data_IF_954151929248
#
_entry.id   IF_954151929248
#
_cell.length_a   1.000
_cell.length_b   1.000
_cell.length_c   1.000
_cell.angle_alpha   90.00
_cell.angle_beta   90.00
_cell.angle_gamma   90.00
#
_symmetry.space_group_name_H-M   'P 1'
#
loop_
_entity.id
_entity.type
_entity.pdbx_description
1 polymer ?
#
# COMPACT_ATOMS: atom_id res chain seq x y z
N UNK A 1 18.03 4.48 7.31
CA UNK A 1 16.85 3.37 7.63
C UNK A 1 15.88 3.74 6.49
N UNK A 2 15.54 2.38 5.86
CA UNK A 2 14.66 2.09 4.77
C UNK A 2 13.42 2.71 5.73
N UNK A 3 12.32 3.26 4.57
CA UNK A 3 11.05 3.90 4.82
C UNK A 3 10.46 3.06 4.14
N UNK A 4 9.21 2.21 4.31
CA UNK A 4 8.45 1.50 3.72
C UNK A 4 6.56 2.09 4.39
N UNK A 5 5.92 2.27 3.13
CA UNK A 5 4.61 2.74 3.19
C UNK A 5 4.09 1.47 3.74
N UNK A 6 3.16 1.50 4.15
CA UNK A 6 2.31 -0.45 4.73
C UNK A 6 1.08 0.42 5.40
N UNK A 7 -0.26 -0.29 4.97
CA UNK A 7 -1.09 0.26 5.53
C UNK A 7 -2.03 -1.35 5.04
N UNK A 8 -2.97 -1.49 6.49
CA UNK A 8 -3.79 -3.06 6.19
C UNK A 8 -4.79 -2.38 5.06
N UNK A 9 -5.20 -1.62 4.68
CA UNK A 9 -6.21 -1.62 3.28
C UNK A 9 -5.67 -2.12 2.10
N UNK A 10 -4.04 -2.05 1.86
CA UNK A 10 -3.84 -2.84 0.66
C UNK A 10 -4.20 -3.73 0.60
N UNK A 11 -4.40 -4.85 1.51
CA UNK A 11 -5.28 -6.15 1.44
C UNK A 11 -6.58 -6.07 1.26
N UNK A 12 -7.32 -5.24 0.03
CA UNK A 12 -8.40 -5.04 -0.29
C UNK A 12 -9.12 -6.66 -0.96
N UNK A 13 -10.12 -6.69 -0.52
CA UNK A 13 -10.81 -7.88 -0.97
C UNK A 13 -11.35 -8.13 -2.36
N UNK A 14 -11.25 -9.03 -2.97
CA UNK A 14 -11.85 -9.36 -4.31
C UNK A 14 -12.49 -10.66 -4.76
N UNK A 15 -13.06 -10.57 -5.88
CA UNK A 15 -14.11 -11.64 -6.35
C UNK A 15 -13.45 -12.96 -6.34
N UNK A 16 -13.67 -14.11 -5.78
CA UNK A 16 -13.24 -15.41 -6.21
C UNK A 16 -12.57 -15.56 -7.55
N UNK A 17 -11.45 -15.74 -7.46
CA UNK A 17 -10.71 -16.09 -9.15
C UNK A 17 -9.78 -14.91 -9.73
N UNK A 18 -10.32 -13.89 -9.20
CA UNK A 18 -9.38 -12.54 -9.30
C UNK A 18 -7.81 -12.99 -9.04
N UNK A 19 -7.18 -12.32 -10.58
CA UNK A 19 -5.77 -13.01 -10.62
C UNK A 19 -4.79 -12.24 -10.19
N UNK A 20 -5.51 -11.08 -8.75
CA UNK A 20 -4.57 -9.77 -8.81
C UNK A 20 -4.40 -10.82 -7.36
N UNK A 21 -3.04 -11.01 -6.89
CA UNK A 21 -2.52 -11.22 -5.15
C UNK A 21 -2.48 -10.60 -4.24
N UNK A 22 -3.71 -10.17 -3.58
CA UNK A 22 -3.99 -8.95 -2.78
C UNK A 22 -3.61 -9.72 -1.30
N UNK A 23 -3.57 -11.24 -0.89
CA UNK A 23 -2.77 -11.37 0.03
C UNK A 23 -1.10 -11.50 0.03
N UNK A 24 -0.81 -10.37 -0.84
CA UNK A 24 0.93 -9.89 -0.82
C UNK A 24 1.27 -8.57 -0.11
N UNK A 25 0.32 -8.34 0.00
CA UNK A 25 0.55 -6.45 1.05
C UNK A 25 0.04 -6.84 2.17
N UNK A 26 -0.08 -8.33 2.78
CA UNK A 26 0.06 -8.67 3.82
C UNK A 26 1.41 -9.23 4.09
N UNK A 27 1.30 -10.73 3.25
CA UNK A 27 2.64 -11.73 3.17
C UNK A 27 3.98 -10.71 3.50
N UNK A 28 3.97 -9.66 2.61
CA UNK A 28 5.50 -9.09 2.27
C UNK A 28 5.79 -8.58 3.13
N UNK A 29 5.59 -7.60 4.17
CA UNK A 29 6.04 -7.10 5.45
C UNK A 29 6.08 -8.23 6.50
N UNK A 30 5.48 -8.78 6.70
CA UNK A 30 5.69 -10.26 7.60
C UNK A 30 6.93 -10.65 7.21
N UNK A 31 6.70 -11.34 5.88
CA UNK A 31 8.26 -11.89 5.78
C UNK A 31 9.59 -11.29 5.68
N UNK A 32 9.43 -9.68 5.52
CA UNK A 32 10.95 -8.88 5.49
C UNK A 32 10.66 -8.75 6.89
N UNK A 33 10.32 -8.90 7.76
CA UNK A 33 10.29 -8.65 9.56
C UNK A 33 11.12 -10.29 9.92
N UNK A 34 10.44 -11.49 9.08
CA UNK A 34 10.74 -12.56 9.72
C UNK A 34 12.16 -12.90 9.36
N UNK A 35 12.12 -12.47 7.75
CA UNK A 35 13.76 -12.60 7.66
C UNK A 35 15.02 -11.72 8.00
N UNK A 36 14.42 -11.07 9.56
CA UNK A 36 15.17 -9.96 9.55
C UNK A 36 15.71 -8.59 8.69
N UNK A 37 15.25 -8.57 7.71
CA UNK A 37 15.56 -7.65 6.33
C UNK A 37 14.85 -6.11 7.29
N UNK A 38 14.04 -5.94 8.07
CA UNK A 38 13.33 -4.93 8.38
C UNK A 38 12.39 -5.11 9.54
N UNK A 39 12.25 -4.29 10.64
CA UNK A 39 11.70 -4.38 11.92
C UNK A 39 10.42 -2.79 11.66
N UNK A 40 9.86 -3.33 12.49
CA UNK A 40 8.92 -2.69 12.68
C UNK A 40 8.72 -0.79 12.33
N UNK A 41 9.72 -0.53 12.82
CA UNK A 41 10.11 0.58 12.65
C UNK A 41 10.33 1.23 11.16
N UNK A 42 10.58 -0.34 10.34
CA UNK A 42 10.96 0.64 9.19
C UNK A 42 9.80 0.99 8.47
N UNK A 43 8.52 0.68 8.84
CA UNK A 43 6.85 0.53 7.98
C UNK A 43 6.38 1.78 8.90
N UNK A 44 5.66 2.61 8.06
CA UNK A 44 4.58 3.69 8.42
C UNK A 44 3.40 3.55 7.73
N UNK A 45 2.28 4.12 8.44
CA UNK A 45 0.86 4.69 7.08
C UNK A 45 0.70 6.22 6.99
N UNK A 46 1.18 5.70 5.18
CA UNK A 46 0.81 7.48 4.42
C UNK A 46 -0.69 8.02 4.82
N UNK A 47 -0.70 8.90 4.47
CA UNK A 47 -1.69 9.67 4.89
C UNK A 47 -2.15 9.90 3.06
N UNK A 48 -3.58 10.69 3.14
CA UNK A 48 -4.05 10.74 1.88
C UNK A 48 -3.48 11.76 1.66
N UNK A 49 -3.17 11.81 0.14
CA UNK A 49 -2.21 13.24 -0.43
C UNK A 49 -3.33 14.37 -0.94
N UNK A 50 -2.23 16.03 -0.96
CA UNK A 50 -3.48 16.57 -1.28
C UNK A 50 -3.81 16.50 -2.76
N UNK A 51 -5.05 16.94 -3.27
CA UNK A 51 -5.24 16.71 -4.54
C UNK A 51 -4.90 17.10 -5.81
N UNK A 52 -4.45 18.40 -5.45
CA UNK A 52 -3.48 19.04 -6.34
C UNK A 52 -2.59 18.01 -7.05
N UNK A 53 -2.04 17.32 -6.15
CA UNK A 53 -0.94 16.36 -7.06
C UNK A 53 -1.75 15.50 -7.85
N UNK A 54 -3.25 15.08 -7.58
CA UNK A 54 -3.83 13.57 -8.56
C UNK A 54 -4.20 14.51 -9.77
N UNK A 55 -5.01 15.69 -9.73
CA UNK A 55 -5.14 16.45 -10.78
C UNK A 55 -4.39 17.15 -11.53
N UNK A 56 -3.24 17.01 -11.31
CA UNK A 56 -1.69 17.09 -11.77
C UNK A 56 -1.56 16.06 -12.90
N UNK A 57 -1.99 15.29 -12.61
CA UNK A 57 -2.26 13.45 -13.73
C UNK A 57 -3.35 13.25 -14.36
N UNK A 58 -4.23 13.58 -14.02
CA UNK A 58 -5.91 13.24 -14.08
C UNK A 58 -6.59 14.37 -14.40
N UNK A 59 -7.52 13.82 -15.21
CA UNK A 59 -9.00 14.90 -15.16
C UNK A 59 -9.58 15.23 -13.87
N UNK A 60 -10.07 16.40 -13.52
CA UNK A 60 -10.80 16.64 -12.38
C UNK A 60 -11.78 16.29 -12.25
N UNK A 61 -12.73 16.44 -13.63
CA UNK A 61 -14.07 15.25 -13.38
C UNK A 61 -14.22 14.08 -13.34
N UNK A 62 -12.77 13.40 -13.76
CA UNK A 62 -12.40 11.86 -13.64
C UNK A 62 -12.56 11.44 -11.66
N UNK A 63 -11.65 12.38 -11.57
CA UNK A 63 -11.02 12.43 -10.33
C UNK A 63 -12.06 12.84 -9.04
N UNK A 64 -12.99 14.01 -9.06
CA UNK A 64 -14.12 14.63 -8.10
C UNK A 64 -15.07 14.19 -8.07
#
# INVERSE_FOLDING_TARGET
>A
MLRIAYHPIYNHPLPQGHRFPMVKYELLPQQLIYEGTCTSDNFFEPSIPNDKYLVAAHDSEYYY
#
